data_IF_990269838046
#
_entry.id   IF_990269838046
#
_cell.length_a   1.000
_cell.length_b   1.000
_cell.length_c   1.000
_cell.angle_alpha   90.00
_cell.angle_beta   90.00
_cell.angle_gamma   90.00
#
_symmetry.space_group_name_H-M   'P 1'
#
loop_
_entity.id
_entity.type
_entity.pdbx_description
1 polymer ?
#
# COMPACT_ATOMS: atom_id res chain seq x y z
N UNK A 1 23.07 -21.98 -9.48
CA UNK A 1 24.32 -21.57 -9.39
C UNK A 1 24.63 -20.20 -8.31
N UNK A 2 24.94 -20.37 -7.23
CA UNK A 2 25.21 -19.45 -6.31
C UNK A 2 25.37 -17.58 -7.16
N UNK A 3 26.74 -17.94 -7.70
CA UNK A 3 27.11 -16.72 -8.74
C UNK A 3 26.23 -16.43 -9.61
N UNK A 4 24.78 -16.95 -10.06
CA UNK A 4 23.66 -16.81 -10.79
C UNK A 4 23.13 -15.67 -9.74
N UNK A 5 22.56 -16.66 -8.77
CA UNK A 5 21.52 -16.04 -7.30
C UNK A 5 21.76 -14.72 -7.05
N UNK A 6 23.77 -14.36 -6.65
CA UNK A 6 23.81 -12.78 -6.12
C UNK A 6 24.00 -11.86 -7.63
N UNK A 7 24.02 -12.23 -8.60
CA UNK A 7 23.92 -11.44 -9.65
C UNK A 7 22.35 -11.02 -9.98
N UNK A 8 21.95 -12.00 -9.83
CA UNK A 8 20.51 -11.39 -10.24
C UNK A 8 20.04 -10.56 -8.72
N UNK A 9 20.11 -10.75 -7.49
CA UNK A 9 20.26 -9.80 -6.36
C UNK A 9 20.92 -8.85 -6.45
N UNK A 10 21.22 -8.19 -6.93
CA UNK A 10 21.72 -7.37 -7.72
C UNK A 10 21.07 -6.30 -8.31
N UNK A 11 20.03 -7.34 -9.24
CA UNK A 11 19.17 -6.17 -9.90
C UNK A 11 18.30 -5.41 -9.33
N UNK A 12 18.17 -3.99 -9.29
CA UNK A 12 17.29 -3.10 -8.55
C UNK A 12 15.86 -3.35 -9.45
N UNK A 13 14.91 -3.71 -8.69
CA UNK A 13 13.46 -3.71 -9.15
C UNK A 13 12.85 -2.64 -8.73
N UNK A 14 13.21 -1.97 -8.14
CA UNK A 14 12.91 -0.68 -7.61
C UNK A 14 11.32 -0.57 -6.89
N UNK A 15 11.71 -1.95 -5.54
CA UNK A 15 10.14 -2.33 -5.26
C UNK A 15 10.32 -1.26 -3.74
N UNK A 16 11.12 0.00 -3.45
CA UNK A 16 10.90 1.06 -2.51
C UNK A 16 9.67 2.05 -3.42
N UNK A 17 9.36 2.22 -4.39
CA UNK A 17 8.20 2.40 -4.87
C UNK A 17 7.19 2.10 -4.90
N UNK A 18 6.28 3.02 -3.84
CA UNK A 18 4.47 2.87 -3.69
C UNK A 18 3.75 3.92 -4.45
N UNK A 19 2.59 3.75 -4.72
CA UNK A 19 1.67 4.31 -5.20
C UNK A 19 1.46 5.32 -3.94
N UNK A 20 1.23 6.06 -4.12
CA UNK A 20 0.22 7.22 -2.88
C UNK A 20 -0.85 8.04 -3.42
N UNK A 21 -2.31 8.21 -2.46
CA UNK A 21 -3.07 8.48 -3.21
C UNK A 21 -3.37 9.45 -2.45
N UNK A 22 -3.56 10.87 -3.35
CA UNK A 22 -3.71 12.25 -2.95
C UNK A 22 -5.93 12.33 -3.54
N UNK A 23 -6.25 12.55 -1.69
CA UNK A 23 -7.79 12.23 -2.00
C UNK A 23 -8.19 14.16 -2.44
N UNK A 24 -7.49 15.03 -2.30
CA UNK A 24 -7.85 16.50 -2.79
C UNK A 24 -7.62 16.29 -4.25
N UNK A 25 -6.98 15.52 -5.22
CA UNK A 25 -7.19 15.60 -6.72
C UNK A 25 -8.09 14.40 -7.24
N UNK A 26 -8.78 13.98 -6.41
CA UNK A 26 -9.80 12.20 -6.69
C UNK A 26 -11.24 13.09 -7.34
N UNK A 27 -11.47 13.17 -8.50
CA UNK A 27 -12.96 13.11 -9.11
C UNK A 27 -14.18 11.75 -8.81
N UNK A 28 -13.07 11.02 -8.03
CA UNK A 28 -14.32 9.57 -7.76
C UNK A 28 -14.52 8.80 -8.88
N UNK A 29 -13.95 8.94 -10.13
CA UNK A 29 -13.91 8.15 -11.18
C UNK A 29 -14.26 6.62 -11.50
N UNK A 30 -13.32 6.17 -10.41
CA UNK A 30 -13.42 4.48 -10.14
C UNK A 30 -12.07 3.90 -10.65
N UNK A 31 -11.82 4.74 -11.60
CA UNK A 31 -10.92 4.07 -13.25
C UNK A 31 -9.84 3.22 -12.87
N UNK A 32 -8.93 3.82 -11.54
CA UNK A 32 -8.10 3.16 -11.16
C UNK A 32 -8.38 1.84 -10.05
N UNK A 33 -9.59 1.71 -10.09
CA UNK A 33 -9.77 0.24 -9.25
C UNK A 33 -10.71 -0.74 -10.78
N UNK A 34 -10.84 -0.44 -11.57
CA UNK A 34 -11.31 -0.54 -12.79
C UNK A 34 -9.90 -1.92 -13.70
N UNK A 35 -8.89 -0.80 -13.49
CA UNK A 35 -7.65 -1.00 -14.21
C UNK A 35 -6.56 -1.81 -13.01
N UNK A 36 -6.59 -2.01 -12.13
CA UNK A 36 -5.57 -2.51 -10.73
C UNK A 36 -5.89 -4.45 -10.91
N UNK A 37 -5.05 -5.02 -11.56
CA UNK A 37 -5.02 -6.64 -11.78
C UNK A 37 -5.13 -7.30 -10.48
N UNK A 38 -5.28 -6.91 -9.44
CA UNK A 38 -4.78 -7.30 -8.08
C UNK A 38 -6.35 -7.02 -7.69
N UNK A 39 -7.34 -6.48 -7.85
CA UNK A 39 -8.00 -5.95 -7.29
C UNK A 39 -7.73 -5.11 -5.40
N UNK A 40 -6.98 -4.89 -5.69
CA UNK A 40 -6.21 -4.09 -4.35
C UNK A 40 -6.78 -2.81 -3.90
N UNK A 41 -7.34 -2.13 -4.62
CA UNK A 41 -8.17 -0.66 -5.20
C UNK A 41 -9.74 -1.44 -4.48
N UNK A 42 -10.31 -0.14 -3.28
CA UNK A 42 -11.52 -0.32 -3.35
C UNK A 42 -12.41 0.92 -2.81
N UNK A 43 -12.82 1.91 -3.44
CA UNK A 43 -13.92 3.16 -2.65
C UNK A 43 -15.25 2.68 -2.31
N UNK A 44 -15.16 2.69 -0.49
CA UNK A 44 -16.00 2.40 0.00
C UNK A 44 -17.07 3.24 1.02
N UNK A 45 -18.22 3.16 1.80
CA UNK A 45 -17.98 4.23 2.62
C UNK A 45 -17.08 3.92 4.08
N UNK A 46 -17.15 5.15 4.57
CA UNK A 46 -15.96 5.41 5.71
C UNK A 46 -16.54 3.85 6.76
N UNK A 47 -15.98 3.74 7.90
CA UNK A 47 -15.74 2.74 9.21
C UNK A 47 -14.62 2.19 9.34
N UNK A 48 -14.93 1.18 10.59
CA UNK A 48 -13.86 0.60 11.00
C UNK A 48 -13.51 -0.42 10.47
N UNK A 49 -12.05 -0.77 10.44
CA UNK A 49 -11.14 -1.76 10.11
C UNK A 49 -12.10 -3.27 9.52
N UNK A 50 -13.09 -3.50 10.48
CA UNK A 50 -13.39 -5.02 9.91
C UNK A 50 -14.22 -4.96 9.21
N UNK A 51 -15.20 -3.58 9.05
CA UNK A 51 -16.12 -3.68 8.10
C UNK A 51 -15.61 -2.96 6.89
N UNK A 52 -14.49 -2.40 6.90
CA UNK A 52 -13.55 -2.17 5.40
C UNK A 52 -12.80 -3.40 4.80
N UNK A 53 -12.60 -4.26 5.53
CA UNK A 53 -11.87 -5.26 5.10
C UNK A 53 -12.70 -6.26 4.23
N UNK A 54 -14.33 -6.48 4.71
CA UNK A 54 -15.35 -7.08 4.54
C UNK A 54 -15.93 -6.62 3.28
N UNK A 55 -15.59 -5.05 2.57
CA UNK A 55 -15.65 -4.38 1.79
C UNK A 55 -14.93 -4.52 0.30
N UNK A 56 -13.77 -5.12 0.76
CA UNK A 56 -12.53 -5.04 -0.32
C UNK A 56 -13.28 -5.81 -1.63
N UNK A 57 -12.33 -5.31 -2.49
CA UNK A 57 -12.89 -6.10 -4.19
C UNK A 57 -12.38 -7.37 -4.12
N UNK A 58 -10.98 -7.62 -3.05
CA UNK A 58 -10.65 -8.85 -3.11
C UNK A 58 -10.46 -9.66 -1.99
N UNK A 59 -9.77 -10.57 -1.30
CA UNK A 59 -9.95 -10.62 0.12
C UNK A 59 -8.89 -10.49 0.43
N UNK A 60 -8.21 -9.46 1.56
CA UNK A 60 -6.93 -9.44 2.28
C UNK A 60 -6.35 -10.70 2.57
N UNK A 61 -5.06 -10.99 2.23
CA UNK A 61 -3.98 -12.08 2.61
C UNK A 61 -3.52 -12.17 3.72
N UNK A 62 -3.52 -10.74 4.56
CA UNK A 62 -2.72 -10.41 5.18
C UNK A 62 -3.44 -9.80 6.68
N UNK A 63 -4.20 -10.14 7.71
CA UNK A 63 -5.34 -9.42 8.45
C UNK A 63 -4.28 -8.57 9.45
N UNK A 64 -3.46 -8.97 9.71
CA UNK A 64 -2.33 -8.63 10.92
C UNK A 64 -1.61 -6.89 10.54
N UNK A 65 -1.62 -6.61 9.21
CA UNK A 65 -1.48 -5.39 8.05
C UNK A 65 -2.26 -4.85 8.11
N UNK A 66 -2.21 -3.45 8.82
CA UNK A 66 -3.02 -2.23 8.68
C UNK A 66 -3.54 -2.08 7.17
N UNK A 67 -4.45 -1.93 6.48
CA UNK A 67 -5.56 -1.37 4.82
C UNK A 67 -4.72 0.42 5.20
N UNK A 68 -4.80 0.49 3.96
CA UNK A 68 -3.83 2.08 3.78
C UNK A 68 -5.49 2.51 3.21
N UNK A 69 -6.17 2.94 4.38
CA UNK A 69 -7.00 4.08 4.02
C UNK A 69 -7.20 5.70 4.08
N UNK A 70 -7.81 6.11 2.86
CA UNK A 70 -7.66 7.66 3.06
C UNK A 70 -8.40 8.76 3.66
N UNK A 71 -8.05 9.42 3.67
CA UNK A 71 -9.44 10.56 3.96
C UNK A 71 -10.64 10.70 3.27
N UNK A 72 -11.67 11.32 3.70
CA UNK A 72 -13.10 11.18 3.46
C UNK A 72 -12.62 11.71 1.69
N UNK A 73 -13.79 11.14 0.64
CA UNK A 73 -13.55 12.14 -0.67
C UNK A 73 -14.70 13.28 -0.38
N UNK A 74 -14.13 14.13 -1.00
CA UNK A 74 -14.83 15.30 -1.03
C UNK A 74 -16.34 15.41 -1.92
N UNK A 75 -16.75 14.67 -2.84
CA UNK A 75 -17.99 14.24 -3.31
C UNK A 75 -19.17 13.56 -3.00
N UNK A 76 -18.39 12.54 -2.33
CA UNK A 76 -19.30 11.16 -2.08
C UNK A 76 -19.35 10.95 -0.57
N UNK A 77 -18.10 11.41 0.50
CA UNK A 77 -17.64 10.93 1.28
C UNK A 77 -17.19 9.45 1.46
N UNK A 78 -16.88 8.56 0.58
CA UNK A 78 -16.99 7.32 0.27
C UNK A 78 -15.01 7.73 0.79
N UNK A 79 -14.00 6.46 1.35
CA UNK A 79 -12.67 6.59 1.49
C UNK A 79 -12.24 5.52 0.56
N UNK A 80 -10.90 5.92 0.04
CA UNK A 80 -9.96 4.81 -0.90
C UNK A 80 -9.42 3.53 0.60
N UNK A 81 -9.40 2.91 -0.17
CA UNK A 81 -8.99 1.45 1.11
C UNK A 81 -8.35 0.12 -0.28
N UNK A 82 -6.81 0.70 0.07
CA UNK A 82 -5.69 -0.25 -0.74
C UNK A 82 -5.37 -1.26 0.16
N UNK A 83 -5.19 -2.58 -0.25
CA UNK A 83 -4.77 -3.75 0.60
C UNK A 83 -3.51 -3.67 -0.13
N UNK A 84 -2.30 -3.79 0.67
CA UNK A 84 -1.01 -3.36 0.39
C UNK A 84 0.01 -4.83 -0.19
N UNK A 85 -0.56 -5.64 0.60
CA UNK A 85 -0.05 -7.16 0.48
C UNK A 85 -0.57 -7.70 -0.70
N UNK A 86 -1.68 -7.22 -1.38
CA UNK A 86 -2.08 -7.25 -2.87
C UNK A 86 -1.50 -6.56 -3.77
N UNK A 87 -1.10 -5.54 -3.89
CA UNK A 87 -0.16 -4.78 -4.77
C UNK A 87 0.73 -4.50 -4.69
N UNK A 88 0.96 -5.27 -6.40
CA UNK A 88 2.20 -5.53 -7.13
C UNK A 88 2.92 -4.14 -7.26
N UNK A 89 2.49 -3.24 -7.38
CA UNK A 89 3.40 -1.58 -7.59
C UNK A 89 3.61 -1.45 -9.17
N UNK A 90 2.75 -1.78 -9.69
CA UNK A 90 2.28 -1.81 -11.21
C UNK A 90 2.12 -0.13 -11.51
N UNK A 91 2.09 0.59 -11.19
CA UNK A 91 1.39 1.78 -11.20
C UNK A 91 0.39 2.28 -12.27
N UNK A 92 -0.46 1.42 -12.98
CA UNK A 92 -1.41 1.35 -13.74
C UNK A 92 -2.35 2.60 -13.09
N UNK A 93 -2.88 2.28 -11.73
CA UNK A 93 -3.80 3.34 -10.89
C UNK A 93 -3.07 4.94 -11.47
N UNK A 94 -1.68 4.87 -10.99
CA UNK A 94 -1.00 6.40 -11.69
C UNK A 94 -1.25 6.77 -12.70
N UNK A 95 -0.52 6.18 -13.88
CA UNK A 95 -1.18 5.75 -15.08
C UNK A 95 -2.43 6.53 -15.78
N UNK A 96 -3.45 5.23 -15.32
CA UNK A 96 -4.69 5.52 -15.34
C UNK A 96 -5.60 6.77 -14.99
N UNK A 97 -5.25 7.31 -13.89
CA UNK A 97 -5.78 8.79 -13.25
C UNK A 97 -6.08 9.93 -13.96
N UNK A 98 -6.81 10.62 -14.83
CA UNK A 98 -7.19 11.58 -15.63
C UNK A 98 -6.31 13.03 -14.47
N UNK A 99 -6.65 12.62 -13.07
CA UNK A 99 -6.42 14.31 -12.85
C UNK A 99 -4.60 13.97 -11.70
N UNK A 100 -4.64 12.77 -12.25
CA UNK A 100 -2.92 12.18 -10.94
C UNK A 100 -3.11 12.14 -9.22
N UNK A 101 -4.32 12.04 -9.44
CA UNK A 101 -4.52 11.16 -7.87
C UNK A 101 -3.58 10.69 -7.37
N UNK A 102 -2.65 9.66 -7.90
CA UNK A 102 -1.80 8.62 -7.81
C UNK A 102 -0.46 9.24 -8.01
N UNK A 103 0.55 8.97 -6.84
CA UNK A 103 1.65 9.45 -6.75
C UNK A 103 2.63 8.59 -7.14
N UNK A 104 3.99 8.41 -7.36
CA UNK A 104 4.60 7.13 -7.07
C UNK A 104 5.87 7.53 -6.37
N UNK A 105 5.80 7.09 -5.24
CA UNK A 105 7.03 7.86 -4.12
C UNK A 105 7.98 6.46 -3.85
N UNK A 106 8.99 6.78 -3.72
CA UNK A 106 9.86 5.99 -2.42
C UNK A 106 9.70 5.67 -1.41
N UNK A 107 9.44 4.56 -0.56
CA UNK A 107 9.07 4.49 0.51
C UNK A 107 10.36 4.01 0.99
N UNK A 108 11.03 4.22 2.66
CA UNK A 108 11.80 3.11 3.08
C UNK A 108 11.40 2.46 4.19
N UNK A 109 11.36 1.22 4.08
CA UNK A 109 11.20 0.48 5.14
C UNK A 109 12.44 -0.43 5.56
N UNK A 110 12.33 -0.52 7.06
CA UNK A 110 13.17 -1.10 7.97
C UNK A 110 13.14 -2.45 8.04
N UNK A 111 13.48 -2.93 7.42
CA UNK A 111 13.51 -4.74 7.41
C UNK A 111 14.29 -5.47 8.52
N UNK A 112 14.22 -5.78 9.41
CA UNK A 112 15.39 -6.56 10.39
C UNK A 112 15.39 -7.50 9.58
N UNK A 113 17.04 -7.52 9.84
CA UNK A 113 17.37 -9.02 9.48
C UNK A 113 17.60 -10.01 10.42
N UNK A 114 17.41 -11.42 9.59
CA UNK A 114 16.82 -12.71 10.39
C UNK A 114 17.59 -12.85 11.67
N UNK A 115 18.84 -12.69 11.17
CA UNK A 115 20.29 -12.57 12.45
C UNK A 115 20.22 -11.66 13.92
N UNK A 116 19.64 -10.71 13.66
CA UNK A 116 19.22 -9.91 14.69
C UNK A 116 18.45 -10.03 15.84
N UNK A 117 19.22 -10.13 16.79
CA UNK A 117 18.08 -10.73 18.44
C UNK A 117 17.94 -9.83 18.77
N UNK A 118 18.46 -8.27 18.48
CA UNK A 118 18.09 -6.97 19.15
C UNK A 118 16.38 -6.87 18.79
N UNK A 119 16.63 -6.93 17.46
CA UNK A 119 14.78 -6.53 16.99
C UNK A 119 13.91 -7.33 17.08
N UNK A 120 14.03 -8.49 17.81
CA UNK A 120 13.38 -9.57 18.36
C UNK A 120 12.43 -9.59 19.35
N UNK A 121 13.49 -8.64 20.40
CA UNK A 121 13.24 -8.79 21.77
C UNK A 121 11.94 -7.24 21.83
N UNK A 122 12.05 -6.26 21.07
CA UNK A 122 11.92 -5.32 20.81
C UNK A 122 9.94 -5.46 20.13
N UNK A 123 10.09 -6.38 19.73
CA UNK A 123 8.95 -6.65 18.18
C UNK A 123 7.93 -7.53 19.45
N UNK A 124 8.20 -7.54 20.69
CA UNK A 124 7.32 -8.22 22.22
C UNK A 124 7.16 -7.41 22.77
N UNK A 125 7.40 -5.88 22.90
CA UNK A 125 7.14 -5.06 23.59
C UNK A 125 6.37 -3.80 23.47
N UNK A 126 6.42 -4.08 22.09
CA UNK A 126 5.58 -2.93 21.46
C UNK A 126 4.61 -3.06 20.66
N UNK A 127 3.47 -3.49 21.24
CA UNK A 127 1.44 -3.57 20.91
C UNK A 127 1.33 -1.73 19.70
N UNK A 128 2.16 -1.01 19.56
CA UNK A 128 2.31 0.27 18.70
C UNK A 128 2.08 0.07 17.92
N UNK A 129 1.19 0.78 17.06
CA UNK A 129 0.71 0.83 15.54
C UNK A 129 2.07 1.30 14.58
N UNK A 130 2.72 0.35 13.98
CA UNK A 130 3.69 1.31 12.82
C UNK A 130 3.17 2.31 12.08
N UNK A 131 3.37 3.48 12.55
CA UNK A 131 3.05 4.48 11.69
C UNK A 131 4.42 4.35 10.28
N UNK A 132 3.68 4.32 9.02
CA UNK A 132 4.75 4.78 7.85
C UNK A 132 4.82 6.08 7.98
N UNK A 133 5.78 6.44 8.07
CA UNK A 133 6.30 8.15 8.39
C UNK A 133 6.58 7.77 6.91
N UNK A 134 5.72 8.54 5.94
CA UNK A 134 6.02 9.02 4.02
C UNK A 134 6.91 10.45 4.31
N UNK A 135 8.30 10.84 3.79
CA UNK A 135 8.47 11.78 3.99
C UNK A 135 9.05 12.37 2.49
N UNK A 136 8.11 13.44 2.33
CA UNK A 136 8.25 13.99 0.99
C UNK A 136 9.51 14.75 1.04
N UNK A 137 10.25 14.22 -0.11
CA UNK A 137 11.49 15.12 -0.35
C UNK A 137 10.82 16.04 -1.75
#
# INVERSE_FOLDING_TARGET
NEIAGFKEAQRCLNCDVQTVFNTSRCIECDACMDVCPTSCISFVANGEEDDLRARLSAPAENCEQDLYVSENLPQTGRVMVKDEDLCVHCSLCAERCPTGAWDMLKSTILIPYASDESVRNEASISSEPRTVKMSAG
#
